data_IF_664027088266
#
_entry.id   IF_664027088266
#
_cell.length_a   1.000
_cell.length_b   1.000
_cell.length_c   1.000
_cell.angle_alpha   90.00
_cell.angle_beta   90.00
_cell.angle_gamma   90.00
#
_symmetry.space_group_name_H-M   'P 1'
#
loop_
_entity.id
_entity.type
_entity.pdbx_description
1 polymer ?
#
# COMPACT_ATOMS: atom_id res chain seq x y z
N UNK A 1 7.85 -27.04 -11.14
CA UNK A 1 6.97 -26.21 -10.18
C UNK A 1 6.70 -24.81 -10.03
N UNK A 2 5.91 -24.01 -10.66
CA UNK A 2 5.38 -22.53 -10.70
C UNK A 2 5.92 -22.09 -9.64
N UNK A 3 6.79 -21.20 -9.61
CA UNK A 3 6.98 -19.98 -8.47
C UNK A 3 5.77 -19.81 -7.78
N UNK A 4 5.28 -20.00 -6.53
CA UNK A 4 4.51 -19.52 -5.89
C UNK A 4 4.20 -17.96 -5.61
N UNK A 5 3.16 -16.86 -5.56
CA UNK A 5 2.74 -16.21 -5.26
C UNK A 5 3.59 -15.67 -3.76
N UNK A 6 4.24 -16.57 -3.08
CA UNK A 6 5.19 -15.92 -1.88
C UNK A 6 6.61 -15.43 -2.19
N UNK A 7 6.68 -15.91 -3.72
CA UNK A 7 8.16 -16.09 -4.47
C UNK A 7 7.88 -14.56 -5.12
N UNK A 8 7.18 -13.73 -5.64
CA UNK A 8 6.60 -12.27 -6.57
C UNK A 8 7.09 -11.68 -5.49
N UNK A 9 7.39 -11.38 -4.04
CA UNK A 9 7.56 -10.60 -3.13
C UNK A 9 8.70 -10.51 -2.21
N UNK A 10 9.02 -10.14 -1.85
CA UNK A 10 9.74 -10.20 -0.08
C UNK A 10 8.55 -10.41 0.67
N UNK A 11 9.26 -10.83 1.71
CA UNK A 11 8.34 -10.80 2.99
C UNK A 11 7.77 -9.60 3.69
N UNK A 12 8.79 -8.83 3.53
CA UNK A 12 8.80 -6.89 4.39
C UNK A 12 7.40 -6.38 3.36
N UNK A 13 7.52 -6.74 2.03
CA UNK A 13 6.94 -6.51 0.95
C UNK A 13 5.29 -6.72 0.98
N UNK A 14 5.29 -8.24 0.97
CA UNK A 14 4.03 -8.90 1.56
C UNK A 14 3.16 -8.22 3.05
N UNK A 15 4.23 -8.25 4.28
CA UNK A 15 3.83 -7.61 5.19
C UNK A 15 2.62 -6.02 4.90
N UNK A 16 3.37 -5.12 4.08
CA UNK A 16 3.01 -3.81 3.76
C UNK A 16 1.88 -4.39 2.77
N UNK A 17 1.70 -4.82 2.12
CA UNK A 17 0.22 -5.37 1.12
C UNK A 17 -0.88 -5.70 2.45
N UNK A 18 -0.33 -6.42 2.89
CA UNK A 18 -1.36 -7.04 3.59
C UNK A 18 -2.08 -5.72 5.18
N UNK A 19 -0.70 -5.09 5.82
CA UNK A 19 -1.23 -3.98 6.11
C UNK A 19 -2.08 -3.04 5.66
N UNK A 20 -1.94 -2.40 4.13
CA UNK A 20 -2.61 -1.96 3.27
C UNK A 20 -4.27 -2.66 3.23
N UNK A 21 -4.07 -3.88 2.72
CA UNK A 21 -5.65 -4.61 2.85
C UNK A 21 -6.45 -4.63 4.10
N UNK A 22 -5.84 -4.47 5.36
CA UNK A 22 -6.06 -4.25 6.73
C UNK A 22 -6.76 -3.07 7.03
N UNK A 23 -6.36 -2.12 6.48
CA UNK A 23 -6.64 -0.60 6.41
C UNK A 23 -7.47 -0.62 5.85
N UNK A 24 -7.89 -0.78 4.25
CA UNK A 24 -8.65 -0.77 3.66
C UNK A 24 -9.93 -1.42 3.73
N UNK A 25 -10.04 -2.74 4.09
CA UNK A 25 -11.03 -3.47 4.96
C UNK A 25 -11.47 -3.07 6.21
N UNK A 26 -10.83 -2.73 7.19
CA UNK A 26 -11.10 -1.95 8.38
C UNK A 26 -12.09 0.10 8.26
N UNK A 27 -11.62 0.03 6.93
CA UNK A 27 -12.35 1.38 6.41
C UNK A 27 -13.83 1.47 6.08
N UNK A 28 -13.86 -0.05 5.51
CA UNK A 28 -15.45 -0.11 4.94
C UNK A 28 -16.39 -1.07 5.87
N UNK A 29 -15.66 -1.34 7.47
CA UNK A 29 -16.66 -2.15 8.45
C UNK A 29 -16.81 -1.30 8.61
N UNK A 30 -16.06 0.14 8.95
CA UNK A 30 -17.37 1.34 9.64
C UNK A 30 -18.64 1.56 9.01
N UNK A 31 -19.72 1.66 10.05
CA UNK A 31 -20.79 2.14 9.98
C UNK A 31 -20.80 3.42 9.52
N UNK A 32 -21.49 4.06 9.09
CA UNK A 32 -21.91 5.58 8.89
C UNK A 32 -22.17 6.68 10.08
N UNK A 33 -22.69 5.76 10.95
CA UNK A 33 -23.11 6.45 12.47
C UNK A 33 -21.80 6.90 13.37
N UNK A 34 -20.87 5.73 12.72
CA UNK A 34 -19.96 6.95 13.46
C UNK A 34 -18.90 8.06 12.78
N UNK A 35 -19.60 8.02 11.63
CA UNK A 35 -19.24 9.31 11.18
C UNK A 35 -20.54 10.57 11.66
N UNK A 36 -21.55 10.31 12.18
CA UNK A 36 -22.82 10.62 12.50
C UNK A 36 -22.44 11.05 13.99
N UNK A 37 -21.57 10.41 14.84
CA UNK A 37 -20.98 10.41 16.15
C UNK A 37 -19.90 12.02 16.20
N UNK A 38 -19.35 12.07 15.39
CA UNK A 38 -18.04 13.18 15.31
C UNK A 38 -18.97 14.07 14.19
N UNK A 39 -20.33 14.25 14.26
CA UNK A 39 -21.07 15.63 13.13
C UNK A 39 -20.33 15.41 11.99
N UNK A 40 -20.36 14.28 11.12
CA UNK A 40 -20.85 14.21 9.51
C UNK A 40 -21.51 13.83 8.76
N UNK A 41 -22.02 14.59 7.88
CA UNK A 41 -22.88 13.87 7.22
C UNK A 41 -22.31 12.80 6.25
N UNK A 42 -23.37 11.81 5.47
CA UNK A 42 -23.16 10.85 4.73
C UNK A 42 -21.90 11.11 3.90
N UNK A 43 -22.04 12.10 3.30
CA UNK A 43 -21.28 12.40 1.74
C UNK A 43 -19.41 13.01 2.53
N UNK A 44 -19.26 13.13 3.12
CA UNK A 44 -18.21 13.41 3.70
C UNK A 44 -17.57 11.92 4.37
N UNK A 45 -18.29 11.64 4.82
CA UNK A 45 -17.70 10.10 5.59
C UNK A 45 -17.57 9.07 4.30
N UNK A 46 -18.52 9.41 3.51
CA UNK A 46 -18.19 8.38 1.92
C UNK A 46 -17.05 8.98 1.44
N UNK A 47 -16.11 10.23 1.47
CA UNK A 47 -15.71 10.43 0.51
C UNK A 47 -14.08 10.09 1.17
N UNK A 48 -14.38 10.19 2.92
CA UNK A 48 -13.17 10.04 3.38
C UNK A 48 -12.83 8.31 3.54
N UNK A 49 -13.97 7.56 3.80
CA UNK A 49 -13.56 6.22 2.85
C UNK A 49 -12.97 5.61 1.85
N UNK A 50 -13.85 6.69 1.03
CA UNK A 50 -12.97 5.99 -0.70
C UNK A 50 -11.71 6.75 -1.05
N UNK A 51 -11.38 7.77 -0.38
CA UNK A 51 -9.96 8.37 -0.03
C UNK A 51 -8.86 7.38 0.66
N UNK A 52 -9.29 6.80 1.31
CA UNK A 52 -8.28 5.58 1.86
C UNK A 52 -8.19 4.47 1.29
N UNK A 53 -9.40 3.59 0.81
CA UNK A 53 -9.50 2.72 -0.46
C UNK A 53 -8.58 2.98 -1.50
N UNK A 54 -8.39 4.30 -2.21
CA UNK A 54 -7.82 5.07 -3.52
C UNK A 54 -6.19 5.10 -2.40
N UNK A 55 -5.96 5.29 -1.77
CA UNK A 55 -4.87 5.69 -0.80
C UNK A 55 -4.01 4.19 -0.66
N UNK A 56 -4.77 3.23 -0.25
CA UNK A 56 -4.58 1.87 -0.32
C UNK A 56 -4.13 1.41 -0.93
N UNK A 57 -4.88 1.38 -2.65
CA UNK A 57 -4.72 0.79 -3.71
C UNK A 57 -3.23 1.33 -4.10
N UNK A 58 -3.38 2.73 -4.49
CA UNK A 58 -2.03 3.19 -4.61
C UNK A 58 -0.72 2.78 -4.28
N UNK A 59 -0.79 3.01 -2.90
CA UNK A 59 -0.09 2.27 -1.76
C UNK A 59 0.77 0.86 -2.21
N UNK A 60 -0.25 -0.16 -2.41
CA UNK A 60 -0.15 -1.34 -2.79
C UNK A 60 0.17 -1.38 -4.62
N UNK A 61 -0.03 -0.80 -5.07
CA UNK A 61 0.41 -0.37 -6.64
C UNK A 61 1.83 -0.16 -6.78
N UNK A 62 2.27 1.05 -5.24
CA UNK A 62 4.00 1.60 -5.41
C UNK A 62 4.54 0.59 -4.89
N UNK A 63 4.20 -0.50 -4.05
CA UNK A 63 4.81 -1.30 -3.54
C UNK A 63 5.28 -2.17 -4.33
N UNK A 64 4.31 -2.52 -5.22
CA UNK A 64 4.60 -3.98 -6.44
C UNK A 64 5.56 -3.33 -7.34
N UNK A 65 5.55 -2.04 -7.96
CA UNK A 65 6.24 -1.57 -8.81
C UNK A 65 7.78 -1.23 -7.98
N UNK A 66 7.81 -0.76 -7.00
CA UNK A 66 9.17 -0.52 -5.87
C UNK A 66 9.93 -2.00 -6.03
N UNK A 67 9.21 -3.04 -5.27
CA UNK A 67 9.91 -4.45 -5.43
C UNK A 67 9.62 -4.95 -6.78
N UNK A 68 9.26 -4.99 -8.23
CA UNK A 68 9.31 -5.68 -9.01
C UNK A 68 10.79 -5.45 -9.84
N UNK A 69 11.87 -4.25 -9.54
CA UNK A 69 12.72 -4.41 -9.51
C UNK A 69 14.05 -5.48 -9.15
N UNK A 70 14.75 -6.48 -9.79
CA UNK A 70 15.45 -7.03 -9.15
C UNK A 70 16.97 -6.20 -7.65
N UNK A 71 17.05 -6.70 -6.97
CA UNK A 71 17.98 -6.03 -5.84
C UNK A 71 19.02 -5.72 -6.64
N UNK A 72 19.97 -6.41 -7.63
CA UNK A 72 21.07 -5.96 -8.70
C UNK A 72 20.85 -4.68 -8.72
N UNK A 73 19.61 -4.59 -9.97
CA UNK A 73 18.96 -2.99 -10.65
C UNK A 73 19.37 -1.86 -9.56
N UNK A 74 18.93 -1.80 -8.44
CA UNK A 74 18.72 -1.18 -6.86
C UNK A 74 19.85 -0.85 -6.57
N UNK A 75 21.11 -1.96 -6.36
CA UNK A 75 22.54 -1.60 -5.73
C UNK A 75 22.88 -0.48 -6.77
N UNK A 76 22.74 -0.63 -8.36
CA UNK A 76 23.73 -0.09 -9.26
C UNK A 76 23.29 1.45 -9.26
N UNK A 77 22.04 1.45 -8.94
CA UNK A 77 21.50 3.06 -8.58
C UNK A 77 21.32 4.27 -7.60
N UNK A 78 22.23 3.23 -6.86
CA UNK A 78 22.91 3.84 -5.51
C UNK A 78 24.43 3.68 -5.04
N UNK A 79 24.78 3.26 -6.54
CA UNK A 79 26.22 3.03 -6.39
C UNK A 79 26.34 4.52 -7.22
N UNK A 80 26.19 4.70 -8.08
CA UNK A 80 26.52 5.38 -9.64
C UNK A 80 26.11 7.19 -8.78
N UNK A 81 25.38 7.37 -7.93
CA UNK A 81 25.68 8.74 -6.93
C UNK A 81 27.03 8.87 -6.30
N UNK A 82 27.48 7.78 -5.47
CA UNK A 82 28.45 7.55 -4.61
C UNK A 82 29.62 7.51 -5.55
N UNK A 83 30.13 8.75 -6.18
CA UNK A 83 31.82 8.41 -7.07
C UNK A 83 32.18 9.18 -5.93
N UNK A 84 32.77 8.65 -5.16
CA UNK A 84 34.38 8.89 -4.02
C UNK A 84 35.82 9.01 -5.13
N UNK A 85 36.38 10.15 -5.48
CA UNK A 85 37.35 10.33 -6.24
C UNK A 85 38.82 9.67 -5.63
#
# INVERSE_FOLDING_TARGET
MSPGLSSYLPMRAWAAVLALAVVAMGSLLLPPSVGESVGLSFRPFFWIVAGIQLGCAVGIGAVVVYYRRPPEERAEGDREWRYDP
#
